data_IF_271603513344
#
_entry.id   IF_271603513344
#
_cell.length_a   1.000
_cell.length_b   1.000
_cell.length_c   1.000
_cell.angle_alpha   90.00
_cell.angle_beta   90.00
_cell.angle_gamma   90.00
#
_symmetry.space_group_name_H-M   'P 1'
#
loop_
_entity.id
_entity.type
_entity.pdbx_description
1 polymer ?
#
# COMPACT_ATOMS: atom_id res chain seq x y z
N UNK A 1 13.63 5.70 -11.91
CA UNK A 1 14.11 7.34 -10.99
C UNK A 1 13.95 7.30 -10.02
N UNK A 2 12.53 6.96 -9.38
CA UNK A 2 12.38 7.05 -7.81
C UNK A 2 13.55 6.68 -7.09
N UNK A 3 13.97 5.68 -7.28
CA UNK A 3 15.26 4.40 -6.46
C UNK A 3 15.92 5.36 -6.31
N UNK A 4 16.63 6.05 -7.56
CA UNK A 4 18.01 6.94 -7.09
C UNK A 4 17.71 8.62 -6.51
N UNK A 5 16.66 8.84 -6.76
CA UNK A 5 15.98 10.09 -5.45
C UNK A 5 15.89 9.74 -4.32
N UNK A 6 15.36 8.89 -4.27
CA UNK A 6 15.31 7.93 -2.89
C UNK A 6 16.61 7.62 -2.02
N UNK A 7 17.66 7.34 -2.79
CA UNK A 7 18.85 6.72 -2.31
C UNK A 7 19.55 8.33 -2.06
N UNK A 8 19.81 8.66 -2.74
CA UNK A 8 20.04 10.35 -2.62
C UNK A 8 19.73 11.06 -1.52
N UNK A 9 18.24 10.86 -1.45
CA UNK A 9 17.32 11.59 -0.38
C UNK A 9 17.93 11.15 1.17
N UNK A 10 18.10 9.66 1.29
CA UNK A 10 18.21 8.98 2.71
C UNK A 10 19.94 9.44 2.79
N UNK A 11 20.77 9.69 1.85
CA UNK A 11 21.50 9.73 2.59
C UNK A 11 21.94 11.16 2.86
N UNK A 12 21.13 12.39 1.98
CA UNK A 12 20.79 13.44 2.56
C UNK A 12 19.93 13.70 4.22
N UNK A 13 19.38 12.56 4.36
CA UNK A 13 18.87 12.66 6.16
C UNK A 13 19.82 12.06 6.61
N UNK A 14 20.13 11.29 6.33
CA UNK A 14 21.42 10.70 7.85
C UNK A 14 22.31 11.63 8.25
N UNK A 15 22.60 12.10 6.93
CA UNK A 15 23.77 13.28 7.13
C UNK A 15 23.30 14.43 7.93
N UNK A 16 22.11 14.93 7.57
CA UNK A 16 21.02 15.94 8.14
C UNK A 16 21.02 15.62 9.23
N UNK A 17 20.68 14.63 9.68
CA UNK A 17 20.48 14.10 11.11
C UNK A 17 21.77 13.90 12.00
N UNK A 18 22.98 13.68 11.80
CA UNK A 18 23.86 13.90 12.29
C UNK A 18 24.28 14.70 12.84
N UNK A 19 24.35 16.00 11.60
CA UNK A 19 23.88 17.56 11.75
C UNK A 19 23.04 18.29 13.01
N UNK A 20 21.74 17.76 12.96
CA UNK A 20 21.14 17.98 13.99
C UNK A 20 21.71 17.84 15.32
N UNK A 21 22.10 16.64 15.62
CA UNK A 21 22.85 16.12 17.02
C UNK A 21 23.85 16.06 17.48
N UNK A 22 24.79 16.73 16.47
CA UNK A 22 25.85 17.39 16.93
C UNK A 22 25.70 19.40 17.35
N UNK A 23 24.24 19.56 16.72
CA UNK A 23 24.26 21.06 17.78
C UNK A 23 23.85 21.04 19.37
N UNK A 24 23.65 19.64 19.78
CA UNK A 24 23.43 19.08 21.40
C UNK A 24 22.31 19.83 21.82
N UNK A 25 21.33 20.05 21.36
CA UNK A 25 19.78 21.12 21.37
C UNK A 25 19.51 20.20 22.07
N UNK A 26 19.02 20.11 23.17
CA UNK A 26 17.71 19.44 24.00
C UNK A 26 16.41 20.07 24.55
N UNK A 27 16.17 20.86 24.29
CA UNK A 27 14.85 21.57 24.33
C UNK A 27 13.98 20.90 23.23
N UNK A 28 12.56 20.13 23.76
CA UNK A 28 11.93 18.97 22.92
C UNK A 28 11.42 20.22 21.78
N UNK A 29 11.00 20.61 22.01
CA UNK A 29 9.83 21.65 21.06
C UNK A 29 10.68 21.83 19.69
N UNK A 30 12.34 22.36 20.12
CA UNK A 30 13.12 23.01 19.01
C UNK A 30 13.35 21.69 18.19
N UNK A 31 13.90 20.46 19.02
CA UNK A 31 13.99 19.46 18.04
C UNK A 31 13.50 18.97 17.17
N UNK A 32 12.02 19.23 17.50
CA UNK A 32 10.89 18.68 17.05
C UNK A 32 10.70 19.25 16.06
N UNK A 33 10.65 20.34 15.65
CA UNK A 33 10.62 21.47 14.82
C UNK A 33 12.38 21.17 13.70
N UNK A 34 13.02 21.01 13.81
CA UNK A 34 13.95 20.35 13.61
C UNK A 34 13.90 19.40 12.56
N UNK A 35 13.30 18.31 13.50
CA UNK A 35 13.23 16.96 12.54
C UNK A 35 12.25 16.77 11.57
N UNK A 36 11.10 17.72 11.53
CA UNK A 36 10.32 18.27 11.03
C UNK A 36 10.38 19.16 9.92
N UNK A 37 11.38 20.12 10.21
CA UNK A 37 11.80 21.21 9.39
C UNK A 37 12.51 20.25 7.92
N UNK A 38 13.41 19.36 8.32
CA UNK A 38 14.23 18.32 7.48
C UNK A 38 13.07 17.43 6.97
N UNK A 39 11.68 16.31 7.25
CA UNK A 39 10.96 15.82 6.69
C UNK A 39 10.59 16.93 5.68
N UNK A 40 10.20 17.84 5.43
CA UNK A 40 9.54 18.69 4.65
C UNK A 40 10.10 19.16 3.71
N UNK A 41 11.54 19.41 4.05
CA UNK A 41 12.44 19.68 3.21
C UNK A 41 12.61 18.67 1.96
N UNK A 42 12.80 17.46 2.49
CA UNK A 42 13.35 16.24 1.59
C UNK A 42 11.67 15.97 1.09
N UNK A 43 11.05 16.26 1.19
CA UNK A 43 9.69 15.80 0.51
C UNK A 43 9.56 16.99 -0.56
N UNK A 44 9.92 17.92 0.16
CA UNK A 44 9.80 19.19 -1.39
C UNK A 44 11.14 18.75 -2.29
N UNK A 45 11.88 18.11 -2.25
CA UNK A 45 13.13 18.23 -3.74
C UNK A 45 12.21 16.75 -4.63
N UNK A 46 10.89 16.19 -3.75
CA UNK A 46 10.40 15.45 -4.55
C UNK A 46 9.33 15.32 -5.58
N UNK A 47 8.56 16.09 -4.51
CA UNK A 47 6.95 16.25 -4.74
C UNK A 47 7.05 17.31 -5.93
N UNK A 48 6.06 16.66 -7.26
CA UNK A 48 6.59 17.48 -8.90
C UNK A 48 5.46 18.28 -8.83
N UNK A 49 6.51 19.53 -9.08
CA UNK A 49 6.46 21.16 -8.84
C UNK A 49 5.46 21.70 -9.67
N UNK A 50 4.60 20.92 -10.69
CA UNK A 50 3.27 21.41 -11.98
C UNK A 50 2.30 20.89 -11.45
N UNK A 51 2.46 20.45 -10.05
CA UNK A 51 0.82 20.51 -9.51
C UNK A 51 0.70 21.31 -8.44
N UNK A 52 -0.75 21.73 -8.20
CA UNK A 52 -0.65 22.26 -7.09
C UNK A 52 -0.84 21.59 -5.74
N UNK A 53 0.33 20.77 -5.32
CA UNK A 53 0.74 20.05 -4.29
C UNK A 53 1.61 20.92 -3.22
N UNK A 54 1.15 21.12 -1.98
CA UNK A 54 2.16 21.75 -1.23
C UNK A 54 2.38 21.48 -0.20
N UNK A 55 3.57 21.35 0.85
CA UNK A 55 3.51 20.80 2.26
C UNK A 55 3.75 22.16 2.97
N UNK A 56 2.72 21.42 3.58
CA UNK A 56 2.49 22.77 5.01
C UNK A 56 2.32 21.82 6.67
N UNK A 57 2.20 22.82 7.36
CA UNK A 57 1.65 22.61 8.81
C UNK A 57 -0.15 22.97 8.97
N UNK A 58 -0.56 22.53 10.07
CA UNK A 58 -1.69 22.64 10.61
C UNK A 58 -2.67 21.79 10.70
N UNK A 59 -3.85 22.52 10.28
CA UNK A 59 -5.19 21.86 10.68
C UNK A 59 -6.31 21.32 9.76
N UNK A 60 -6.51 20.19 10.26
CA UNK A 60 -7.77 19.23 9.32
C UNK A 60 -9.21 19.73 9.62
N UNK A 61 -10.21 20.35 8.81
CA UNK A 61 -11.42 20.72 8.90
C UNK A 61 -12.03 19.61 8.06
N UNK A 62 -13.51 19.54 8.44
CA UNK A 62 -14.46 18.22 7.72
C UNK A 62 -15.64 19.17 7.09
N UNK A 63 -15.74 20.38 7.06
CA UNK A 63 -16.70 21.30 6.64
C UNK A 63 -17.73 21.24 8.06
N UNK A 64 -17.63 20.84 9.01
CA UNK A 64 -17.88 21.65 10.21
C UNK A 64 -17.67 22.21 11.28
N UNK A 65 -17.88 22.86 12.22
CA UNK A 65 -16.51 23.53 13.21
C UNK A 65 -16.02 22.90 14.08
N UNK A 66 -15.02 21.72 13.22
CA UNK A 66 -14.79 20.59 14.36
C UNK A 66 -13.40 20.63 13.53
N UNK A 67 -12.25 20.72 14.15
CA UNK A 67 -10.92 20.70 13.53
C UNK A 67 -10.19 19.32 14.13
N UNK A 68 -9.25 18.38 13.55
CA UNK A 68 -7.97 18.02 13.94
C UNK A 68 -7.16 18.85 14.90
N UNK A 69 -6.45 18.01 15.76
CA UNK A 69 -5.30 18.92 16.49
C UNK A 69 -3.89 18.96 15.51
N UNK A 70 -2.95 19.60 15.60
CA UNK A 70 -2.34 20.05 14.87
C UNK A 70 -1.10 19.09 13.75
N UNK A 71 -1.33 18.73 12.49
CA UNK A 71 -0.63 18.00 12.49
C UNK A 71 1.16 19.14 11.85
N UNK A 72 2.12 17.94 12.20
CA UNK A 72 3.46 18.49 11.41
C UNK A 72 3.68 18.41 10.46
N UNK A 73 3.52 17.56 9.99
CA UNK A 73 3.61 18.25 8.38
C UNK A 73 2.35 17.52 7.91
N UNK A 74 1.58 18.24 6.51
CA UNK A 74 0.58 17.88 5.81
C UNK A 74 1.16 17.82 3.89
N UNK A 75 0.76 16.78 3.03
CA UNK A 75 0.47 16.94 1.95
C UNK A 75 -0.40 17.55 1.33
N UNK A 76 -1.19 18.38 0.60
CA UNK A 76 -2.03 18.58 0.38
C UNK A 76 -2.30 19.20 -1.36
N UNK A 77 -3.93 19.12 -1.50
CA UNK A 77 -3.39 19.76 -2.99
C UNK A 77 -4.51 20.96 -3.05
N UNK A 78 -4.20 21.85 -4.10
CA UNK A 78 -4.98 23.60 -3.95
C UNK A 78 -4.53 24.10 -3.02
N UNK A 79 -5.56 25.16 -2.31
CA UNK A 79 -5.18 26.48 -1.81
C UNK A 79 -6.01 25.99 0.20
N UNK A 80 -5.07 26.21 0.88
CA UNK A 80 -5.74 26.03 2.00
C UNK A 80 -5.79 27.34 2.58
N UNK A 81 -6.48 27.82 4.23
CA UNK A 81 -6.47 28.97 4.63
C UNK A 81 -5.31 28.86 5.46
N UNK A 82 -4.31 30.12 5.24
CA UNK A 82 -3.44 30.16 6.31
C UNK A 82 -3.80 30.95 7.49
N UNK A 83 -3.41 30.59 8.66
CA UNK A 83 -3.89 31.13 9.83
C UNK A 83 -2.73 32.35 10.27
N UNK A 84 -3.49 33.55 10.69
CA UNK A 84 -3.14 34.89 10.59
C UNK A 84 -1.92 35.07 11.88
N UNK A 85 -0.85 35.88 10.91
CA UNK A 85 0.40 35.38 12.18
C UNK A 85 1.06 34.00 12.24
N UNK A 86 0.96 33.29 11.79
CA UNK A 86 1.62 31.68 12.02
C UNK A 86 1.89 31.15 10.21
N UNK A 87 2.91 29.99 10.18
CA UNK A 87 2.87 29.69 9.31
C UNK A 87 2.27 28.00 9.07
N UNK A 88 1.15 28.09 9.93
CA UNK A 88 -0.35 27.00 9.28
C UNK A 88 -1.28 27.70 8.77
N UNK A 89 -1.37 26.02 8.36
CA UNK A 89 -2.77 26.17 7.36
C UNK A 89 -3.79 25.48 7.75
N UNK A 90 -5.15 25.85 7.35
CA UNK A 90 -6.34 25.09 7.37
C UNK A 90 -6.40 24.41 6.57
N UNK A 91 -7.12 22.79 6.25
CA UNK A 91 -6.94 22.41 5.03
C UNK A 91 -8.81 21.36 5.40
N UNK A 92 -9.26 21.66 3.96
CA UNK A 92 -10.68 20.51 4.36
C UNK A 92 -10.07 19.14 4.16
N UNK A 93 -10.09 17.85 4.59
CA UNK A 93 -10.03 17.00 4.64
C UNK A 93 -9.96 16.36 3.23
N UNK A 94 -10.48 16.54 2.45
CA UNK A 94 -10.62 16.16 1.06
C UNK A 94 -9.69 16.77 -0.01
N UNK A 95 -8.80 17.44 0.86
CA UNK A 95 -7.88 18.16 0.03
C UNK A 95 -6.10 17.77 0.57
N UNK A 96 -6.73 16.91 1.83
CA UNK A 96 -5.03 16.24 1.98
C UNK A 96 -4.85 15.11 1.50
N UNK A 97 -3.98 14.93 0.91
CA UNK A 97 -3.41 13.86 0.35
C UNK A 97 -2.60 12.74 1.35
N UNK A 98 -1.76 13.28 1.86
CA UNK A 98 -1.03 12.44 3.30
C UNK A 98 -0.85 13.38 4.86
N UNK A 99 -0.85 12.56 5.76
CA UNK A 99 -0.39 13.11 6.72
C UNK A 99 0.24 12.38 7.47
N UNK A 100 2.02 13.02 8.23
CA UNK A 100 2.78 12.74 8.29
C UNK A 100 3.27 12.97 9.93
N UNK A 101 3.37 12.49 10.56
CA UNK A 101 3.76 12.60 12.13
C UNK A 101 5.16 11.95 12.32
N UNK A 102 6.07 13.38 13.15
CA UNK A 102 7.41 12.54 12.93
C UNK A 102 7.67 13.07 14.24
N UNK A 103 8.58 12.01 14.95
CA UNK A 103 9.16 11.96 15.90
C UNK A 103 11.12 11.59 15.63
N UNK A 104 11.65 12.36 17.03
CA UNK A 104 13.09 12.09 16.96
C UNK A 104 13.21 10.68 17.79
N UNK A 105 12.23 10.21 18.42
CA UNK A 105 12.45 8.68 18.87
C UNK A 105 11.02 8.46 18.44
N UNK A 106 10.78 7.18 18.15
CA UNK A 106 9.52 6.19 17.83
C UNK A 106 9.90 4.90 18.57
N UNK A 107 9.26 5.24 19.84
CA UNK A 107 8.97 3.75 20.93
C UNK A 107 7.16 3.89 20.78
N UNK A 108 7.15 3.07 21.94
CA UNK A 108 6.09 2.36 21.94
C UNK A 108 4.83 3.56 22.07
N UNK A 109 5.45 4.29 23.63
CA UNK A 109 4.79 5.79 23.57
C UNK A 109 3.77 6.61 22.91
N UNK A 110 4.97 7.13 21.53
CA UNK A 110 5.04 8.27 20.33
C UNK A 110 4.36 7.28 19.58
N UNK A 111 4.23 5.99 18.98
CA UNK A 111 3.40 5.49 18.35
C UNK A 111 1.86 5.34 18.30
N UNK A 112 1.75 4.94 20.08
CA UNK A 112 0.06 5.14 20.37
C UNK A 112 -0.15 6.63 19.84
N UNK A 113 0.51 7.83 20.53
CA UNK A 113 0.27 9.40 20.63
C UNK A 113 -0.22 9.44 19.06
N UNK A 114 0.60 9.31 18.19
CA UNK A 114 0.69 9.66 16.74
C UNK A 114 -0.55 9.06 16.34
N UNK A 115 -0.67 7.80 16.68
CA UNK A 115 -1.81 6.23 16.02
C UNK A 115 -3.11 7.40 16.61
N UNK A 116 -3.35 8.09 17.80
CA UNK A 116 -4.40 8.77 18.02
C UNK A 116 -4.72 10.02 17.59
N UNK A 117 -3.70 10.61 17.15
CA UNK A 117 -3.29 12.03 16.21
C UNK A 117 -4.09 11.32 14.41
N UNK A 118 -3.55 10.35 14.23
CA UNK A 118 -4.04 9.42 13.20
C UNK A 118 -5.25 9.51 13.07
N UNK A 119 -6.21 8.62 13.83
CA UNK A 119 -7.75 8.84 14.32
C UNK A 119 -8.15 9.76 14.39
N UNK A 120 -7.72 10.76 14.78
CA UNK A 120 -8.72 12.05 14.46
C UNK A 120 -8.58 12.36 12.98
N UNK A 121 -7.71 12.56 11.78
CA UNK A 121 -7.84 12.45 11.12
C UNK A 121 -8.76 11.62 10.27
N UNK A 122 -8.82 10.66 10.65
CA UNK A 122 -10.07 9.43 10.13
C UNK A 122 -11.49 9.83 10.64
N UNK A 123 -11.90 10.58 11.80
CA UNK A 123 -12.67 11.11 11.82
C UNK A 123 -13.17 12.38 11.42
N UNK A 124 -12.31 13.20 10.96
CA UNK A 124 -12.89 14.04 9.91
C UNK A 124 -13.23 13.41 8.47
N UNK A 125 -12.30 12.76 8.32
CA UNK A 125 -12.91 11.61 6.50
C UNK A 125 -14.01 11.19 7.19
N UNK A 126 -14.43 10.70 8.05
CA UNK A 126 -15.64 9.59 8.33
C UNK A 126 -16.52 11.00 7.97
N UNK A 127 -16.85 11.98 8.49
CA UNK A 127 -17.64 12.62 8.86
C UNK A 127 -17.66 13.49 7.55
N UNK A 128 -16.64 13.76 6.86
CA UNK A 128 -16.83 14.57 5.12
C UNK A 128 -17.56 13.44 4.36
N UNK A 129 -16.68 11.71 4.54
CA UNK A 129 -18.03 10.97 3.71
C UNK A 129 -19.64 10.83 4.03
N UNK A 130 -20.02 11.12 5.10
CA UNK A 130 -21.11 11.67 5.16
C UNK A 130 -22.25 12.56 4.59
N UNK A 131 -20.96 13.47 4.40
CA UNK A 131 -21.70 14.78 3.94
C UNK A 131 -22.69 14.74 2.37
N UNK A 132 -23.14 15.56 1.76
CA UNK A 132 -23.27 15.92 0.35
C UNK A 132 -22.74 16.47 -0.13
N UNK A 133 -21.49 16.64 0.21
CA UNK A 133 -20.43 17.33 -0.38
C UNK A 133 -19.45 16.04 -0.86
N UNK A 134 -19.56 15.15 -0.32
CA UNK A 134 -18.47 13.57 -0.90
C UNK A 134 -19.52 13.42 -2.59
N UNK A 135 -18.85 13.34 -3.33
CA UNK A 135 -18.52 13.57 -4.55
C UNK A 135 -18.39 11.93 -5.13
N UNK A 136 -19.36 11.62 -5.99
CA UNK A 136 -18.70 10.11 -6.78
C UNK A 136 -17.01 9.81 -6.96
N UNK A 137 -16.60 8.78 -6.42
CA UNK A 137 -15.54 7.91 -6.57
C UNK A 137 -15.30 7.09 -7.49
N UNK A 138 -14.27 7.07 -8.00
CA UNK A 138 -13.57 5.72 -8.76
C UNK A 138 -13.18 4.47 -7.57
N UNK A 139 -13.58 3.40 -7.71
CA UNK A 139 -12.85 1.89 -6.97
C UNK A 139 -12.51 1.69 -7.75
N UNK A 140 -11.57 1.44 -8.61
CA UNK A 140 -10.87 0.86 -9.72
C UNK A 140 -9.42 0.17 -8.70
N UNK A 141 -8.98 0.95 -7.78
CA UNK A 141 -7.69 0.64 -7.56
C UNK A 141 -8.02 -0.70 -6.30
N UNK A 142 -8.84 -0.59 -5.46
CA UNK A 142 -9.74 -1.23 -4.42
C UNK A 142 -10.19 -2.66 -4.89
N UNK A 143 -11.27 -2.25 -6.46
CA UNK A 143 -11.31 -3.49 -6.75
C UNK A 143 -10.10 -4.58 -7.40
N UNK A 144 -8.99 -3.82 -8.05
CA UNK A 144 -8.45 -4.78 -8.53
C UNK A 144 -7.57 -5.30 -7.43
N UNK A 145 -7.27 -4.49 -5.92
CA UNK A 145 -6.51 -5.53 -5.28
C UNK A 145 -7.94 -6.64 -4.58
N UNK A 146 -8.89 -6.01 -4.70
CA UNK A 146 -10.56 -7.46 -4.32
C UNK A 146 -9.58 -8.54 -5.22
N UNK A 147 -9.25 -8.12 -6.89
CA UNK A 147 -9.40 -9.18 -7.55
C UNK A 147 -7.92 -10.02 -7.89
N UNK A 148 -6.95 -8.85 -6.90
CA UNK A 148 -5.79 -9.94 -6.72
C UNK A 148 -6.11 -10.81 -5.52
N UNK A 149 -6.57 -10.66 -4.49
CA UNK A 149 -6.77 -11.10 -3.35
C UNK A 149 -7.58 -12.89 -3.40
N UNK A 150 -8.45 -12.30 -4.42
CA UNK A 150 -9.73 -13.51 -4.68
C UNK A 150 -9.91 -14.33 -5.63
N UNK A 151 -8.87 -13.95 -6.54
CA UNK A 151 -8.76 -14.67 -8.00
C UNK A 151 -10.22 -14.01 -8.63
N UNK A 152 -10.92 -13.23 -7.99
CA UNK A 152 -12.62 -13.03 -8.68
C UNK A 152 -12.51 -11.37 -9.01
N UNK A 153 -12.75 -11.34 -10.36
CA UNK A 153 -13.31 -9.74 -10.91
C UNK A 153 -14.06 -9.22 -9.91
N UNK A 154 -13.86 -7.99 -8.93
CA UNK A 154 -14.45 -7.25 -8.23
C UNK A 154 -15.92 -6.63 -8.50
N UNK A 155 -17.05 -7.20 -8.33
CA UNK A 155 -18.47 -6.40 -8.61
C UNK A 155 -18.37 -4.57 -8.60
N UNK A 156 -19.23 -4.29 -9.13
CA UNK A 156 -19.31 -3.38 -9.11
C UNK A 156 -19.41 -2.33 -7.78
N UNK A 157 -19.08 -1.67 -7.20
CA UNK A 157 -19.23 -1.27 -5.59
C UNK A 157 -20.60 -0.96 -5.05
N UNK A 158 -21.55 -1.15 -4.15
CA UNK A 158 -22.63 -1.22 -3.93
C UNK A 158 -23.64 -1.52 -4.72
N UNK A 159 -23.27 -2.20 -6.14
CA UNK A 159 -24.55 -3.02 -6.81
C UNK A 159 -25.09 -4.02 -6.24
N UNK A 160 -25.92 -4.51 -7.19
CA UNK A 160 -26.89 -5.61 -6.85
C UNK A 160 -25.95 -6.84 -6.07
N UNK A 161 -24.83 -7.70 -7.38
CA UNK A 161 -23.75 -8.02 -7.21
C UNK A 161 -22.74 -7.78 -6.14
N UNK A 162 -22.52 -6.67 -5.56
CA UNK A 162 -21.78 -6.34 -4.73
C UNK A 162 -22.41 -6.55 -3.42
N UNK A 163 -23.87 -6.92 -3.21
CA UNK A 163 -24.79 -7.42 -2.08
C UNK A 163 -24.57 -8.66 -2.08
N UNK A 164 -24.47 -9.76 -3.29
CA UNK A 164 -24.06 -11.18 -3.33
C UNK A 164 -23.26 -12.01 -2.59
N UNK A 165 -22.15 -10.82 -2.45
CA UNK A 165 -20.92 -10.91 -1.82
C UNK A 165 -20.62 -11.77 -0.82
N UNK A 166 -19.66 -13.17 -0.58
CA UNK A 166 -19.91 -13.39 1.05
C UNK A 166 -19.48 -12.22 2.22
N UNK A 167 -20.02 -11.91 3.30
CA UNK A 167 -19.94 -11.05 4.57
C UNK A 167 -18.73 -11.00 4.06
N UNK A 168 -17.48 -11.89 4.35
CA UNK A 168 -15.88 -11.72 4.29
C UNK A 168 -15.24 -10.76 3.40
N UNK A 169 -15.93 -11.35 2.16
CA UNK A 169 -15.33 -10.63 0.71
C UNK A 169 -15.83 -8.91 0.84
N UNK A 170 -16.90 -8.65 1.12
CA UNK A 170 -17.77 -7.54 1.31
C UNK A 170 -17.31 -6.38 2.27
N UNK A 171 -16.92 -7.04 3.59
CA UNK A 171 -16.23 -6.04 4.57
C UNK A 171 -14.78 -5.79 4.20
N UNK A 172 -13.70 -6.82 3.57
CA UNK A 172 -12.74 -6.61 2.92
C UNK A 172 -12.81 -5.72 1.87
N UNK A 173 -13.42 -5.96 0.33
CA UNK A 173 -13.86 -4.87 -0.20
C UNK A 173 -13.68 -3.51 -0.26
N UNK A 174 -14.79 -3.37 1.25
CA UNK A 174 -15.11 -1.79 1.46
C UNK A 174 -14.10 -1.29 2.37
N UNK A 175 -13.08 -2.04 3.13
CA UNK A 175 -11.82 -1.79 3.44
C UNK A 175 -11.27 -1.49 2.89
N UNK A 176 -10.86 -2.11 1.38
CA UNK A 176 -10.15 -1.58 0.23
C UNK A 176 -10.18 -0.04 0.01
N UNK A 177 -11.60 0.28 -0.42
CA UNK A 177 -12.12 1.60 -1.38
C UNK A 177 -12.17 2.35 0.42
N UNK A 178 -12.11 2.28 1.57
CA UNK A 178 -11.92 3.38 2.48
C UNK A 178 -10.50 3.81 2.59
N UNK A 179 -9.58 2.80 2.50
CA UNK A 179 -8.03 2.77 2.51
C UNK A 179 -7.30 3.23 1.40
N UNK A 180 -8.24 3.07 -0.05
CA UNK A 180 -8.17 4.16 -1.38
C UNK A 180 -8.04 5.12 -1.04
N UNK A 181 -9.37 5.75 -0.15
CA UNK A 181 -10.19 7.40 -0.17
C UNK A 181 -9.36 7.83 0.76
N UNK A 182 -8.90 7.48 1.97
CA UNK A 182 -8.81 8.28 3.12
C UNK A 182 -7.37 9.11 2.80
N UNK A 183 -6.32 9.90 3.28
CA UNK A 183 -5.22 10.44 3.28
C UNK A 183 -4.22 9.48 3.90
N UNK A 184 -3.19 9.07 3.16
CA UNK A 184 -1.90 8.58 3.67
C UNK A 184 -1.63 9.15 4.87
N UNK A 185 -1.87 8.10 5.72
CA UNK A 185 -1.11 8.22 7.29
C UNK A 185 0.18 7.65 8.12
N UNK A 186 0.85 8.33 7.94
CA UNK A 186 3.03 7.94 8.23
C UNK A 186 2.92 8.36 9.00
N UNK A 187 3.63 7.83 9.96
CA UNK A 187 4.23 7.87 11.41
C UNK A 187 5.94 7.63 10.75
N UNK A 188 7.00 8.88 11.14
CA UNK A 188 8.23 9.10 11.04
C UNK A 188 9.25 8.78 12.07
N UNK A 189 9.63 8.36 12.22
CA UNK A 189 10.85 7.85 13.66
C UNK A 189 12.18 7.75 13.03
N UNK A 190 13.18 8.96 13.03
CA UNK A 190 14.55 9.16 12.74
C UNK A 190 15.11 7.85 13.75
N UNK A 191 14.75 7.78 14.95
CA UNK A 191 15.24 6.84 15.80
C UNK A 191 14.44 6.10 16.44
N UNK A 192 14.27 5.00 17.09
CA UNK A 192 13.64 4.29 17.83
C UNK A 192 14.12 2.72 18.06
N UNK A 193 13.07 1.55 17.58
CA UNK A 193 13.41 0.53 17.77
C UNK A 193 14.83 -0.21 16.59
N UNK A 194 15.67 -0.95 17.78
CA UNK A 194 16.97 -1.26 16.99
C UNK A 194 17.25 -2.25 15.75
N UNK A 195 16.03 -2.97 15.89
CA UNK A 195 16.00 -4.10 14.88
C UNK A 195 13.99 -3.82 14.24
N UNK A 196 14.23 -4.52 12.95
CA UNK A 196 12.74 -5.34 12.65
C UNK A 196 11.68 -5.70 13.27
N UNK A 197 12.78 -6.84 14.12
CA UNK A 197 11.64 -7.82 14.78
C UNK A 197 11.17 -6.67 16.22
N UNK A 198 12.37 -6.15 16.74
CA UNK A 198 11.88 -5.11 18.14
C UNK A 198 10.55 -4.17 17.55
N UNK A 199 10.66 -3.80 16.25
CA UNK A 199 9.76 -3.09 15.72
C UNK A 199 8.59 -4.02 15.57
N UNK A 200 8.26 -4.87 15.31
CA UNK A 200 7.63 -5.91 15.10
C UNK A 200 6.28 -6.61 16.75
N UNK A 201 7.60 -6.73 17.79
CA UNK A 201 7.69 -6.90 18.42
C UNK A 201 6.40 -6.46 19.63
N UNK A 202 6.66 -4.52 19.79
CA UNK A 202 6.39 -4.09 19.45
C UNK A 202 4.66 -3.37 19.41
N UNK A 203 5.20 -3.61 18.29
CA UNK A 203 3.49 -2.99 17.54
C UNK A 203 2.27 -4.54 17.83
N UNK A 204 2.59 -5.93 17.74
CA UNK A 204 2.05 -7.16 18.09
C UNK A 204 1.47 -6.58 19.47
N UNK A 205 2.28 -6.34 20.66
CA UNK A 205 1.91 -5.84 21.93
C UNK A 205 0.82 -4.40 22.48
N UNK A 206 1.07 -4.06 21.46
CA UNK A 206 0.10 -2.75 21.34
C UNK A 206 -1.16 -3.07 20.67
N UNK A 207 -1.34 -3.93 19.76
CA UNK A 207 -2.70 -4.53 19.51
C UNK A 207 -3.41 -5.27 20.34
N UNK A 208 -2.60 -6.26 21.19
CA UNK A 208 -2.80 -7.07 22.03
C UNK A 208 -3.27 -5.83 23.12
N UNK A 209 -2.71 -5.39 23.64
CA UNK A 209 -3.22 -4.51 24.60
C UNK A 209 -4.39 -3.66 24.19
N UNK A 210 -4.77 -3.47 23.12
CA UNK A 210 -5.97 -2.79 22.51
C UNK A 210 -7.08 -3.35 21.62
N UNK A 211 -7.07 -4.64 21.89
CA UNK A 211 -7.91 -5.54 21.35
C UNK A 211 -9.09 -5.46 21.82
N UNK A 212 -10.56 -5.23 20.86
CA UNK A 212 -11.47 -4.96 21.08
C UNK A 212 -11.82 -3.17 21.63
N UNK A 213 -10.99 -2.78 21.73
CA UNK A 213 -11.23 -1.07 21.89
C UNK A 213 -11.46 -0.34 20.62
N UNK A 214 -12.12 1.02 20.51
CA UNK A 214 -12.50 1.44 19.19
C UNK A 214 -11.07 2.19 19.16
N UNK A 215 -11.03 2.76 17.77
CA UNK A 215 -9.77 3.21 17.52
C UNK A 215 -8.43 1.98 16.79
N UNK A 216 -8.60 0.57 16.62
CA UNK A 216 -7.43 0.16 16.85
C UNK A 216 -8.20 -1.00 15.69
N UNK A 217 -8.74 -0.59 14.63
CA UNK A 217 -9.68 -1.70 13.52
C UNK A 217 -8.74 -1.50 12.75
N UNK A 218 -8.72 -2.19 11.60
CA UNK A 218 -7.80 -2.21 10.69
C UNK A 218 -7.25 -1.03 9.61
N UNK A 219 -8.48 -0.32 9.61
CA UNK A 219 -8.46 0.69 8.43
C UNK A 219 -7.60 1.74 9.52
N UNK A 220 -7.77 1.70 11.08
CA UNK A 220 -6.95 2.74 12.26
C UNK A 220 -5.08 2.45 11.86
N UNK A 221 -4.94 0.98 11.47
CA UNK A 221 -3.40 0.84 11.28
C UNK A 221 -2.89 1.87 9.89
N UNK A 222 -1.91 3.17 10.77
CA UNK A 222 -1.50 3.84 9.59
C UNK A 222 -0.78 3.10 8.36
N UNK A 223 -0.82 3.50 7.35
CA UNK A 223 -0.27 2.80 6.28
C UNK A 223 1.23 3.18 6.23
N UNK A 224 1.69 3.82 6.46
CA UNK A 224 3.64 3.44 7.41
C UNK A 224 4.25 3.41 8.41
N UNK A 225 4.86 3.04 9.13
CA UNK A 225 5.35 3.20 10.20
C UNK A 225 7.05 2.90 9.95
N UNK A 226 7.83 4.04 10.16
CA UNK A 226 9.17 4.19 10.35
C UNK A 226 9.96 4.13 11.65
N UNK A 227 10.82 3.48 12.24
CA UNK A 227 11.02 3.36 13.07
C UNK A 227 12.83 2.92 12.52
N UNK A 228 13.69 3.98 12.80
CA UNK A 228 15.29 3.71 12.84
C UNK A 228 15.53 3.07 11.80
N UNK A 229 15.19 3.14 10.44
CA UNK A 229 15.16 2.84 9.28
C UNK A 229 14.30 1.44 9.05
N UNK A 230 13.86 1.15 9.73
CA UNK A 230 13.14 -0.45 9.72
C UNK A 230 11.33 0.45 9.79
N UNK A 231 10.85 -0.58 8.85
CA UNK A 231 9.37 0.10 8.38
C UNK A 231 8.40 -1.39 9.04
N UNK A 232 7.49 -0.75 9.12
CA UNK A 232 5.55 -1.61 8.98
C UNK A 232 5.22 -0.65 7.29
N UNK A 233 4.34 -2.03 6.81
CA UNK A 233 4.13 -1.64 5.75
C UNK A 233 2.55 -2.03 5.20
N UNK A 234 1.66 -1.44 5.09
CA UNK A 234 0.32 -1.60 4.77
C UNK A 234 0.49 -2.39 3.48
N UNK A 235 -0.59 -3.61 3.31
CA UNK A 235 -0.43 -4.11 1.91
C UNK A 235 -1.76 -4.48 1.45
N UNK A 236 -2.36 -3.55 0.76
CA UNK A 236 -3.46 -2.84 0.21
C UNK A 236 -3.91 -2.76 -0.94
N UNK A 237 -2.55 -2.99 -1.50
CA UNK A 237 -2.51 -3.14 -3.11
C UNK A 237 -2.24 -1.42 -3.86
N UNK A 238 -1.88 -0.32 -2.76
CA UNK A 238 -1.62 0.68 -2.55
C UNK A 238 0.00 1.42 -2.33
N UNK A 239 0.90 1.26 -2.46
CA UNK A 239 1.35 0.10 -3.95
C UNK A 239 1.73 -1.41 -3.57
N UNK A 240 1.59 -1.97 -2.59
CA UNK A 240 2.20 -2.88 -1.79
C UNK A 240 1.05 -4.22 -1.66
N UNK A 241 1.39 -4.86 -2.93
CA UNK A 241 0.36 -5.91 -3.02
C UNK A 241 0.49 -7.02 -1.37
N UNK A 242 -1.35 -7.58 -1.13
CA UNK A 242 -1.42 -8.39 0.23
C UNK A 242 -0.57 -9.72 -0.28
N UNK A 243 -0.59 -10.07 0.58
CA UNK A 243 -0.39 -12.23 0.68
C UNK A 243 -1.67 -12.19 1.38
N UNK A 244 -2.27 -13.26 0.43
CA UNK A 244 -3.45 -14.18 1.07
C UNK A 244 -3.06 -15.38 1.74
N UNK A 245 -3.15 -15.45 2.55
CA UNK A 245 -3.70 -17.42 3.23
C UNK A 245 -5.15 -17.51 3.52
N UNK A 246 -5.71 -18.74 2.95
CA UNK A 246 -7.09 -18.92 2.81
C UNK A 246 -7.86 -17.57 2.85
N UNK A 247 -8.84 -17.09 3.50
CA UNK A 247 -10.16 -16.56 4.05
C UNK A 247 -8.98 -15.15 5.08
N UNK A 248 -7.99 -15.04 5.31
CA UNK A 248 -6.86 -14.13 5.71
C UNK A 248 -6.48 -13.32 4.80
N UNK A 249 -6.97 -11.44 5.07
CA UNK A 249 -5.95 -10.69 4.29
C UNK A 249 -4.74 -10.36 5.00
N UNK A 250 -3.37 -10.40 4.31
CA UNK A 250 -2.31 -10.02 4.84
C UNK A 250 -2.36 -8.53 4.46
N UNK A 251 -2.41 -7.69 6.12
CA UNK A 251 -2.75 -6.25 6.44
C UNK A 251 -1.55 -5.34 6.61
N UNK A 252 -0.19 -5.96 6.98
CA UNK A 252 0.59 -5.55 7.46
C UNK A 252 1.82 -6.66 6.73
N UNK A 253 3.13 -5.79 6.45
CA UNK A 253 4.35 -6.17 6.28
C UNK A 253 5.48 -5.80 6.87
N UNK A 254 6.68 -6.49 7.57
CA UNK A 254 7.84 -5.45 7.76
C UNK A 254 9.19 -5.26 6.74
N UNK A 255 10.05 -4.23 6.65
CA UNK A 255 10.73 -4.24 5.69
C UNK A 255 11.63 -3.58 6.58
N UNK A 256 13.13 -3.74 6.03
CA UNK A 256 14.50 -3.17 6.05
C UNK A 256 15.12 -2.02 5.15
N UNK A 257 14.18 -1.96 3.78
CA UNK A 257 14.66 -1.16 2.83
C UNK A 257 14.15 0.41 3.04
N UNK A 258 14.88 0.87 2.08
CA UNK A 258 15.34 2.29 2.25
C UNK A 258 13.78 3.13 2.79
N UNK A 259 13.70 3.54 3.68
CA UNK A 259 12.33 4.18 4.39
C UNK A 259 11.91 4.93 3.25
N UNK A 260 12.49 5.97 2.57
CA UNK A 260 12.33 7.07 2.21
C UNK A 260 11.68 6.59 0.56
N UNK A 261 12.43 5.38 0.31
CA UNK A 261 11.81 4.90 -0.81
C UNK A 261 10.18 4.38 -0.36
N UNK A 262 9.94 3.52 0.56
CA UNK A 262 8.58 3.18 1.20
C UNK A 262 7.31 4.40 0.75
N UNK A 263 8.00 5.44 1.57
CA UNK A 263 7.00 6.97 1.61
C UNK A 263 7.05 7.81 0.16
N UNK A 264 7.87 7.31 -0.05
CA UNK A 264 8.01 7.88 -1.71
C UNK A 264 6.83 7.81 -2.92
N UNK A 265 7.11 6.15 -2.70
CA UNK A 265 6.21 5.17 -3.59
C UNK A 265 4.69 5.46 -3.55
N UNK A 266 4.25 5.25 -1.62
CA UNK A 266 3.45 5.39 -1.38
C UNK A 266 2.34 6.60 -1.82
N UNK A 267 3.42 8.18 -1.59
CA UNK A 267 3.09 9.54 -1.93
C UNK A 267 2.76 8.93 -3.54
N UNK A 268 3.33 9.08 -4.11
CA UNK A 268 3.64 9.04 -5.47
C UNK A 268 2.60 7.93 -5.86
N UNK A 269 2.14 6.83 -5.74
CA UNK A 269 0.85 6.22 -5.87
C UNK A 269 -0.31 6.81 -6.14
N UNK A 270 -0.55 7.28 -5.16
CA UNK A 270 -1.73 7.90 -4.35
C UNK A 270 -1.58 9.70 -4.89
N UNK A 271 -1.22 9.98 -5.71
CA UNK A 271 -0.64 11.29 -6.21
C UNK A 271 -1.37 11.20 -7.56
N UNK A 272 -0.76 10.08 -7.88
CA UNK A 272 -1.44 9.43 -9.66
C UNK A 272 -2.81 8.97 -9.61
N UNK A 273 -2.94 7.85 -8.40
CA UNK A 273 -4.69 7.74 -8.49
C UNK A 273 -5.42 9.07 -8.52
N UNK A 274 -5.02 10.30 -7.25
CA UNK A 274 -5.62 11.99 -7.63
C UNK A 274 -5.90 12.27 -8.69
N UNK A 275 -5.08 12.69 -9.44
CA UNK A 275 -4.97 13.25 -10.61
C UNK A 275 -4.96 12.60 -12.05
N UNK A 276 -5.23 11.48 -11.81
CA UNK A 276 -4.94 10.57 -13.18
C UNK A 276 -4.24 10.36 -13.64
N UNK A 277 -2.39 10.78 -13.34
CA UNK A 277 -0.98 10.85 -13.73
C UNK A 277 -0.40 9.64 -13.70
N UNK A 278 0.70 9.99 -14.70
CA UNK A 278 2.28 8.50 -14.36
C UNK A 278 3.26 9.34 -14.45
N UNK A 279 3.68 8.82 -13.80
CA UNK A 279 5.38 9.38 -13.09
C UNK A 279 6.47 8.20 -13.86
N UNK A 280 7.22 8.45 -13.96
CA UNK A 280 8.56 7.95 -14.81
C UNK A 280 9.33 6.68 -13.76
N UNK A 281 8.54 6.03 -13.69
CA UNK A 281 9.01 5.02 -12.15
C UNK A 281 10.44 4.10 -12.56
N UNK A 282 10.83 4.00 -14.04
CA UNK A 282 12.02 3.69 -14.60
C UNK A 282 11.97 2.33 -14.99
N UNK A 283 12.72 1.19 -14.84
CA UNK A 283 13.07 -0.39 -14.77
C UNK A 283 12.08 -1.37 -14.12
N UNK A 284 11.62 -0.50 -13.06
CA UNK A 284 10.49 -1.10 -11.91
C UNK A 284 10.81 -2.85 -11.88
N UNK A 285 12.53 -2.86 -11.77
CA UNK A 285 12.97 -4.25 -11.60
C UNK A 285 13.80 -4.69 -10.10
N UNK A 286 13.60 -3.53 -9.45
CA UNK A 286 13.72 -3.88 -7.86
C UNK A 286 13.01 -4.10 -7.28
N UNK A 287 12.73 -4.75 -6.14
CA UNK A 287 11.22 -4.98 -5.45
C UNK A 287 11.72 -5.26 -3.67
N UNK A 288 11.27 -4.91 -2.89
CA UNK A 288 11.29 -4.29 -1.53
C UNK A 288 11.08 -5.68 -1.05
N UNK A 289 11.78 -6.84 -0.37
CA UNK A 289 11.58 -8.43 0.29
C UNK A 289 10.66 -7.48 1.76
N UNK A 290 9.88 -7.62 1.39
CA UNK A 290 8.83 -7.58 2.50
C UNK A 290 8.50 -8.16 3.57
N UNK A 291 8.97 -8.71 4.55
CA UNK A 291 8.19 -9.78 5.24
C UNK A 291 7.02 -9.58 5.88
N UNK A 292 6.22 -10.68 5.42
CA UNK A 292 4.68 -10.64 6.27
C UNK A 292 5.03 -10.55 7.59
N UNK A 293 3.65 -9.47 8.12
CA UNK A 293 3.62 -9.50 9.56
C UNK A 293 2.46 -9.98 10.05
N UNK A 294 1.39 -9.75 9.98
CA UNK A 294 -0.03 -9.32 10.34
C UNK A 294 -1.20 -9.53 8.90
N UNK A 295 -1.94 -10.61 9.21
CA UNK A 295 -3.31 -10.76 8.92
C UNK A 295 -4.52 -10.42 9.60
N UNK A 296 -5.20 -9.98 8.47
CA UNK A 296 -6.85 -9.90 9.80
C UNK A 296 -7.77 -10.59 8.74
N UNK A 297 -8.95 -11.40 9.52
CA UNK A 297 -10.30 -11.48 8.79
C UNK A 297 -11.36 -11.29 9.74
N UNK A 298 -12.66 -10.72 8.93
CA UNK A 298 -14.02 -10.19 9.48
C UNK A 298 -14.18 -11.04 10.61
N UNK A 299 -14.22 -10.85 12.18
CA UNK A 299 -14.72 -11.94 12.85
C UNK A 299 -15.66 -11.03 13.67
N UNK A 300 -17.25 -11.78 13.94
CA UNK A 300 -17.53 -11.70 15.03
C UNK A 300 -17.30 -12.10 16.54
N UNK A 301 -17.58 -11.19 17.56
CA UNK A 301 -17.17 -11.95 19.17
C UNK A 301 -18.26 -10.69 20.02
N UNK A 302 -18.95 -11.10 20.76
CA UNK A 302 -19.51 -10.87 21.67
C UNK A 302 -20.54 -9.87 21.37
N UNK A 303 -21.18 -10.14 19.84
CA UNK A 303 -22.28 -9.41 19.06
C UNK A 303 -21.54 -8.55 18.34
N UNK A 304 -20.30 -8.04 18.58
CA UNK A 304 -19.56 -6.79 18.03
C UNK A 304 -19.26 -7.23 16.64
N UNK A 305 -19.11 -6.96 15.61
CA UNK A 305 -18.61 -6.82 14.30
C UNK A 305 -16.97 -6.21 14.77
N UNK A 306 -16.06 -6.83 14.49
CA UNK A 306 -14.55 -6.37 14.43
C UNK A 306 -13.69 -7.61 13.08
N UNK A 307 -12.51 -7.57 13.64
CA UNK A 307 -11.29 -7.89 12.89
C UNK A 307 -10.66 -9.00 14.08
N UNK A 308 -10.47 -10.26 13.93
CA UNK A 308 -9.18 -11.36 14.54
C UNK A 308 -8.10 -10.67 13.58
N UNK A 309 -7.15 -10.65 14.51
CA UNK A 309 -5.72 -10.64 13.71
C UNK A 309 -4.80 -11.90 13.94
N UNK A 310 -4.06 -12.00 13.18
CA UNK A 310 -3.24 -13.17 13.43
C UNK A 310 -1.71 -12.98 12.55
N UNK A 311 -0.93 -13.48 13.59
CA UNK A 311 1.03 -13.13 13.14
C UNK A 311 1.56 -14.11 12.79
N UNK A 312 2.25 -13.25 11.72
CA UNK A 312 3.24 -14.51 11.39
C UNK A 312 4.41 -14.27 12.33
N UNK A 313 5.06 -15.40 12.82
CA UNK A 313 5.99 -15.14 14.33
C UNK A 313 7.03 -15.73 12.95
N UNK A 314 8.73 -15.55 12.92
CA UNK A 314 10.08 -15.75 12.66
C UNK A 314 10.87 -15.94 13.70
N UNK A 315 11.60 -16.51 13.42
CA UNK A 315 13.17 -16.69 14.62
C UNK A 315 13.69 -15.09 13.90
N UNK A 316 14.20 -14.43 15.17
CA UNK A 316 14.58 -13.37 15.26
C UNK A 316 16.36 -13.00 14.14
N UNK A 317 16.56 -14.57 14.09
CA UNK A 317 17.86 -14.92 12.63
C UNK A 317 17.26 -14.59 11.99
N UNK A 318 16.52 -14.44 11.38
CA UNK A 318 15.46 -14.11 10.09
C UNK A 318 15.83 -12.54 9.87
N UNK A 319 16.10 -11.98 10.44
CA UNK A 319 16.23 -10.17 10.64
C UNK A 319 17.24 -9.77 10.71
N UNK A 320 18.60 -10.51 10.74
CA UNK A 320 19.77 -10.02 11.16
C UNK A 320 20.17 -10.01 9.48
N UNK A 321 20.50 -10.74 8.27
CA UNK A 321 20.93 -10.52 7.78
C UNK A 321 20.24 -10.57 6.60
N UNK A 322 18.57 -9.97 6.36
CA UNK A 322 17.98 -9.66 5.86
C UNK A 322 18.49 -9.12 3.95
N UNK A 323 18.43 -9.15 2.83
CA UNK A 323 18.31 -8.25 1.90
C UNK A 323 17.51 -7.82 1.73
N UNK A 324 18.16 -6.50 1.58
CA UNK A 324 16.32 -5.35 1.91
C UNK A 324 16.05 -5.24 0.16
N UNK A 325 16.15 -5.79 -0.71
CA UNK A 325 15.99 -5.53 -2.00
C UNK A 325 15.83 -7.00 -2.61
N UNK A 326 15.28 -7.73 -3.51
CA UNK A 326 15.23 -8.63 -4.61
C UNK A 326 15.06 -8.07 -5.83
N UNK A 327 15.79 -8.71 -7.46
CA UNK A 327 15.05 -8.58 -8.73
C UNK A 327 14.43 -8.91 -8.95
N UNK A 328 13.15 -8.13 -9.55
CA UNK A 328 12.12 -8.38 -9.94
C UNK A 328 12.16 -10.15 -11.05
N UNK A 329 11.78 -10.58 -10.97
CA UNK A 329 11.22 -11.86 -12.09
C UNK A 329 10.17 -12.13 -12.43
N UNK A 330 9.80 -12.69 -13.32
CA UNK A 330 8.57 -13.27 -13.86
C UNK A 330 8.32 -14.63 -13.23
N UNK A 331 6.92 -14.71 -13.26
CA UNK A 331 6.23 -16.26 -12.48
C UNK A 331 6.47 -16.85 -13.74
N UNK A 332 7.10 -17.92 -13.42
CA UNK A 332 7.56 -19.49 -14.13
C UNK A 332 6.21 -20.62 -13.69
N UNK A 333 5.46 -20.61 -14.80
CA UNK A 333 4.22 -21.33 -14.71
C UNK A 333 4.44 -22.36 -15.71
N UNK A 334 3.12 -23.62 -15.81
CA UNK A 334 3.14 -24.94 -16.41
C UNK A 334 2.15 -24.25 -17.62
N UNK A 335 2.71 -25.04 -18.97
CA UNK A 335 2.36 -24.42 -20.41
C UNK A 335 0.61 -24.10 -20.32
N UNK A 336 -0.27 -25.35 -19.34
CA UNK A 336 -1.25 -25.03 -19.89
C UNK A 336 -2.01 -23.63 -19.10
N UNK A 337 -1.25 -22.97 -18.28
CA UNK A 337 -1.29 -21.50 -17.35
C UNK A 337 -1.22 -20.66 -18.67
N UNK A 338 0.45 -20.64 -19.16
CA UNK A 338 0.34 -19.93 -20.08
C UNK A 338 -0.17 -20.02 -21.38
N UNK A 339 -0.83 -21.16 -21.88
CA UNK A 339 -1.72 -21.07 -22.74
C UNK A 339 -3.42 -20.22 -22.90
N UNK A 340 -3.79 -20.30 -21.50
CA UNK A 340 -4.93 -19.73 -21.19
C UNK A 340 -4.49 -18.22 -21.65
N UNK A 341 -3.01 -17.61 -20.81
CA UNK A 341 -2.98 -16.30 -20.63
C UNK A 341 -2.67 -16.04 -22.46
N UNK A 342 -1.81 -16.76 -23.05
CA UNK A 342 -1.72 -16.62 -24.51
C UNK A 342 -3.14 -16.34 -25.59
N UNK A 343 -4.14 -16.97 -24.74
CA UNK A 343 -5.60 -17.00 -25.58
C UNK A 343 -6.19 -15.82 -24.80
N UNK A 344 -6.14 -15.69 -23.64
CA UNK A 344 -6.78 -14.50 -22.93
C UNK A 344 -5.98 -13.34 -23.45
N UNK A 345 -4.73 -13.13 -23.72
CA UNK A 345 -4.30 -11.80 -24.22
C UNK A 345 -4.59 -11.57 -25.74
N UNK A 346 -4.77 -12.76 -26.63
CA UNK A 346 -5.22 -12.35 -27.82
C UNK A 346 -6.65 -12.27 -28.22
N UNK A 347 -7.50 -12.25 -27.25
CA UNK A 347 -8.83 -12.56 -27.10
C UNK A 347 -9.86 -10.65 -26.99
N UNK A 348 -10.51 -10.50 -27.92
CA UNK A 348 -11.26 -8.85 -27.72
C UNK A 348 -11.48 -8.09 -26.32
N UNK A 349 -11.72 -9.09 -25.89
CA UNK A 349 -12.32 -9.05 -24.23
C UNK A 349 -11.38 -8.93 -23.20
N UNK A 350 -10.39 -9.85 -23.56
CA UNK A 350 -9.25 -10.43 -22.31
C UNK A 350 -10.09 -11.24 -21.60
N UNK A 351 -10.90 -12.25 -22.38
CA UNK A 351 -12.40 -12.84 -21.62
C UNK A 351 -12.21 -14.44 -22.24
N UNK A 352 -12.51 -15.60 -21.74
CA UNK A 352 -12.70 -16.48 -22.71
C UNK A 352 -14.20 -17.51 -21.87
N UNK A 353 -15.34 -17.38 -22.12
CA UNK A 353 -15.76 -18.57 -21.44
C UNK A 353 -15.71 -19.74 -21.01
N UNK A 354 -15.82 -20.67 -19.93
CA UNK A 354 -15.56 -22.30 -19.87
C UNK A 354 -16.44 -22.86 -20.93
N UNK A 355 -17.12 -22.67 -21.87
CA UNK A 355 -17.80 -23.80 -22.33
C UNK A 355 -16.71 -23.59 -24.14
N UNK A 356 -15.99 -21.94 -24.40
CA UNK A 356 -14.80 -22.30 -25.04
C UNK A 356 -14.48 -22.77 -25.59
N UNK A 357 -14.74 -23.27 -26.63
CA UNK A 357 -13.84 -24.57 -27.74
C UNK A 357 -11.94 -24.74 -27.83
N UNK A 358 -11.75 -23.22 -27.49
CA UNK A 358 -10.05 -23.28 -27.69
C UNK A 358 -10.05 -23.61 -25.80
N UNK A 359 -10.44 -22.98 -25.11
CA UNK A 359 -10.35 -23.41 -23.70
C UNK A 359 -10.19 -24.88 -23.73
N UNK A 360 -11.57 -25.51 -24.20
CA UNK A 360 -11.83 -27.19 -24.38
C UNK A 360 -10.78 -27.73 -24.53
N UNK A 361 -10.23 -27.41 -25.71
CA UNK A 361 -8.46 -27.94 -26.70
C UNK A 361 -7.65 -27.68 -25.61
N UNK A 362 -7.33 -26.81 -24.54
CA UNK A 362 -6.50 -26.73 -23.61
C UNK A 362 -6.67 -27.69 -22.95
N UNK A 363 -7.48 -27.77 -21.79
CA UNK A 363 -8.18 -28.74 -20.84
C UNK A 363 -7.95 -30.33 -21.61
N UNK A 364 -7.91 -30.76 -22.20
CA UNK A 364 -7.46 -32.00 -23.21
C UNK A 364 -6.65 -32.37 -23.33
N UNK A 365 -5.83 -31.09 -24.15
CA UNK A 365 -4.74 -31.43 -24.63
C UNK A 365 -3.49 -31.90 -23.27
N UNK A 366 -3.86 -31.19 -22.05
CA UNK A 366 -3.06 -30.98 -20.90
C UNK A 366 -3.41 -31.92 -20.31
N UNK A 367 -4.85 -32.58 -20.50
CA UNK A 367 -5.39 -33.55 -19.25
C UNK A 367 -5.39 -32.58 -18.01
N UNK A 368 -5.97 -31.78 -17.84
CA UNK A 368 -6.22 -30.75 -17.00
C UNK A 368 -7.65 -30.67 -16.50
N UNK A 369 -7.80 -30.80 -15.55
CA UNK A 369 -9.02 -30.18 -14.87
C UNK A 369 -9.52 -29.23 -14.92
N UNK A 370 -10.74 -28.24 -15.30
CA UNK A 370 -10.88 -27.09 -15.44
C UNK A 370 -11.16 -26.18 -13.95
N UNK A 371 -11.34 -27.06 -12.71
CA UNK A 371 -11.12 -26.11 -11.59
C UNK A 371 -9.64 -26.20 -11.54
N UNK A 372 -8.74 -27.18 -11.54
CA UNK A 372 -7.66 -26.78 -11.30
C UNK A 372 -6.83 -26.07 -12.26
N UNK A 373 -6.77 -25.70 -13.25
CA UNK A 373 -6.63 -24.60 -14.29
C UNK A 373 -7.03 -23.45 -13.64
N UNK A 374 -8.25 -23.19 -13.12
CA UNK A 374 -8.98 -22.12 -12.52
C UNK A 374 -7.37 -21.73 -11.18
N UNK A 375 -7.68 -23.10 -10.30
CA UNK A 375 -7.10 -22.95 -9.25
C UNK A 375 -5.17 -22.28 -9.74
N UNK A 376 -4.82 -22.72 -10.28
CA UNK A 376 -3.18 -22.65 -10.77
C UNK A 376 -3.51 -21.13 -11.80
N UNK A 377 -4.23 -21.07 -12.23
CA UNK A 377 -4.18 -19.35 -13.43
C UNK A 377 -4.58 -18.01 -12.44
N UNK A 378 -5.26 -18.40 -11.37
CA UNK A 378 -5.93 -17.46 -10.17
C UNK A 378 -5.03 -17.07 -9.46
N UNK A 379 -4.12 -18.20 -8.79
CA UNK A 379 -2.58 -18.17 -8.16
C UNK A 379 -1.79 -16.96 -8.48
N UNK A 380 -1.41 -17.17 -9.75
CA UNK A 380 -0.53 -15.83 -10.99
C UNK A 380 -0.78 -14.40 -10.21
N UNK A 381 -2.20 -14.50 -9.71
CA UNK A 381 -2.47 -12.76 -9.65
C UNK A 381 -3.02 -12.25 -11.04
N UNK A 382 -2.50 -13.22 -12.10
CA UNK A 382 -2.91 -12.13 -13.36
C UNK A 382 -4.00 -12.47 -14.52
N UNK A 383 -4.47 -13.68 -13.95
CA UNK A 383 -5.85 -14.02 -14.27
C UNK A 383 -6.79 -13.71 -13.14
N UNK A 384 -8.12 -13.76 -13.20
CA UNK A 384 -9.11 -13.69 -12.32
C UNK A 384 -10.60 -14.54 -13.19
N UNK A 385 -11.59 -14.80 -11.97
CA UNK A 385 -12.50 -15.21 -12.67
C UNK A 385 -13.96 -14.20 -12.61
N UNK A 386 -15.20 -14.53 -13.02
CA UNK A 386 -15.85 -14.20 -13.01
C UNK A 386 -17.11 -15.04 -13.97
N UNK A 387 -18.66 -15.24 -13.40
CA UNK A 387 -19.23 -15.93 -14.06
C UNK A 387 -19.12 -17.04 -15.52
N UNK A 388 -18.26 -17.87 -14.57
CA UNK A 388 -17.70 -18.94 -15.59
C UNK A 388 -16.77 -18.19 -16.79
N UNK A 389 -16.29 -17.60 -16.48
CA UNK A 389 -15.17 -16.89 -17.67
C UNK A 389 -13.99 -16.57 -16.65
N UNK A 390 -13.20 -17.00 -18.06
CA UNK A 390 -11.58 -16.34 -17.67
C UNK A 390 -11.34 -14.81 -18.25
N UNK A 391 -10.54 -14.26 -17.12
CA UNK A 391 -10.58 -12.44 -17.66
C UNK A 391 -8.72 -12.21 -16.89
N UNK A 392 -8.58 -11.45 -18.08
CA UNK A 392 -6.90 -10.95 -17.62
C UNK A 392 -7.33 -9.86 -16.42
N UNK A 393 -6.79 -9.90 -15.42
CA UNK A 393 -6.95 -8.87 -13.89
C UNK A 393 -6.03 -7.69 -14.47
N UNK A 394 -4.78 -7.64 -15.44
CA UNK A 394 -4.32 -6.83 -15.86
C UNK A 394 -3.22 -6.90 -17.13
N UNK A 395 -2.55 -5.83 -17.48
CA UNK A 395 -1.68 -5.86 -18.59
C UNK A 395 -0.62 -7.30 -18.16
N UNK A 396 -0.40 -7.99 -19.15
CA UNK A 396 0.35 -9.12 -18.86
C UNK A 396 1.77 -8.79 -20.04
N UNK A 397 3.10 -9.71 -19.88
CA UNK A 397 3.88 -9.78 -20.59
C UNK A 397 4.25 -11.28 -20.20
N UNK A 398 4.60 -12.31 -21.57
CA UNK A 398 4.51 -13.20 -21.87
C UNK A 398 5.51 -13.79 -22.52
N UNK A 399 6.58 -14.82 -22.19
CA UNK A 399 7.60 -15.20 -23.23
C UNK A 399 7.88 -16.75 -22.80
N UNK A 400 8.77 -17.02 -23.91
CA UNK A 400 9.43 -19.01 -23.59
C UNK A 400 10.64 -19.00 -23.83
N UNK A 401 11.27 -18.76 -22.74
CA UNK A 401 12.52 -18.30 -22.36
C UNK A 401 13.57 -19.70 -21.38
N UNK A 402 14.63 -19.99 -21.72
CA UNK A 402 15.19 -21.09 -21.86
C UNK A 402 14.27 -22.68 -21.06
N UNK A 403 13.67 -23.03 -22.22
CA UNK A 403 12.25 -23.81 -21.98
C UNK A 403 11.66 -24.06 -20.94
N UNK A 404 11.50 -22.57 -20.55
CA UNK A 404 10.13 -22.02 -19.45
C UNK A 404 9.55 -21.24 -19.90
N UNK A 405 8.70 -21.53 -19.46
CA UNK A 405 6.72 -19.90 -19.70
C UNK A 405 6.81 -19.44 -18.53
N UNK A 406 7.03 -18.08 -18.87
CA UNK A 406 7.37 -17.18 -18.30
C UNK A 406 6.18 -16.10 -18.11
N UNK A 407 5.60 -15.35 -17.23
CA UNK A 407 4.28 -14.46 -17.52
C UNK A 407 4.55 -13.16 -16.29
N UNK A 408 4.11 -12.19 -16.23
CA UNK A 408 4.41 -11.54 -15.52
C UNK A 408 3.56 -9.80 -15.96
N UNK A 409 2.75 -9.25 -14.91
CA UNK A 409 2.41 -8.03 -15.15
C UNK A 409 3.18 -6.62 -15.63
N UNK A 410 2.94 -6.60 -16.79
CA UNK A 410 3.80 -5.55 -17.89
C UNK A 410 3.46 -4.23 -17.83
N UNK A 411 2.31 -4.25 -16.54
CA UNK A 411 2.14 -2.58 -16.36
C UNK A 411 2.87 -1.06 -16.31
N UNK A 412 3.67 -1.17 -15.87
CA UNK A 412 4.98 -0.02 -16.17
C UNK A 412 5.93 -0.58 -17.38
N UNK A 413 5.67 -1.68 -17.86
CA UNK A 413 6.71 -2.43 -18.93
C UNK A 413 8.15 -2.92 -18.46
N UNK A 414 8.05 -3.36 -17.22
CA UNK A 414 8.39 -4.15 -16.55
C UNK A 414 8.75 -5.28 -16.92
N UNK A 415 7.80 -6.45 -17.13
CA UNK A 415 8.32 -7.77 -18.24
C UNK A 415 9.19 -7.37 -19.48
N UNK A 416 8.93 -6.44 -20.36
CA UNK A 416 10.04 -6.27 -21.10
C UNK A 416 11.11 -5.87 -20.99
N UNK A 417 11.07 -4.76 -20.05
CA UNK A 417 12.64 -4.33 -19.15
C UNK A 417 13.16 -5.22 -18.59
N UNK A 418 12.54 -6.48 -17.71
CA UNK A 418 12.95 -7.41 -17.60
C UNK A 418 14.08 -8.86 -18.75
N UNK A 419 13.12 -8.68 -19.49
CA UNK A 419 13.51 -9.29 -20.78
C UNK A 419 14.57 -8.72 -21.97
N UNK A 420 15.19 -7.45 -21.74
CA UNK A 420 15.56 -6.58 -22.56
C UNK A 420 17.08 -6.89 -21.76
N UNK A 421 17.26 -6.14 -20.40
CA UNK A 421 18.28 -6.90 -19.59
C UNK A 421 18.62 -8.22 -19.55
N UNK A 422 18.07 -9.27 -19.44
CA UNK A 422 17.77 -10.81 -19.55
C UNK A 422 18.91 -10.88 -20.82
N UNK A 423 18.27 -10.48 -21.96
CA UNK A 423 19.08 -10.59 -23.50
C UNK A 423 20.00 -10.03 -23.50
N UNK A 424 20.22 -8.86 -22.72
CA UNK A 424 21.62 -8.05 -22.92
C UNK A 424 23.12 -8.73 -22.55
N UNK A 425 22.64 -9.63 -21.49
CA UNK A 425 23.26 -10.06 -20.58
C UNK A 425 23.98 -12.20 -21.15
N UNK A 426 22.91 -12.43 -21.91
CA UNK A 426 23.01 -13.99 -22.49
C UNK A 426 24.50 -13.80 -23.38
#
# INVERSE_FOLDING_TARGET
>A
MIQTISDLLFQIAKKEQESIERQGINHAPTIGAMYEGLTKKLLDFSLPKDLEINIVSGFIEDGSDQMSKQIDCMVVSGEGRKLPYTNEYVFHVKDVIAVIEVKKNLYSAELLSAHALHNSVLKRFDFYATTPAFKTFNTYYAAREFTSLFGELAPQYNSAQYRELSNSKRVIYHSLVLEQLTPLRIILGYNGFSSEFGLRNSFEKILDEHLGQKGFALRNIPQLIVSNGFSLVKTNGLPYMSEVSGNEWGILASSNANPIYLLLEMLFTKIEILYDVTFPWGEDLREENLAHFLSAKPSKSDGLLGWSYSIKKFNKGLFKDRVAYSDWQPLEVCEAVYRLIELLSTSPLSSIDYDDTRLANILNQYKIPLNELERLATATRLVATRHKQFILSTLVGFDVYDSKFLVGSNVSGRFDSWLERTQKFA
#
